data_IF_660768152084
#
_entry.id   IF_660768152084
#
_cell.length_a   1.000
_cell.length_b   1.000
_cell.length_c   1.000
_cell.angle_alpha   90.00
_cell.angle_beta   90.00
_cell.angle_gamma   90.00
#
_symmetry.space_group_name_H-M   'P 1'
#
loop_
_entity.id
_entity.type
_entity.pdbx_description
1 polymer ?
#
# COMPACT_ATOMS: atom_id res chain seq x y z
N UNK A 1 -8.41 80.73 -46.41
CA UNK A 1 -7.65 79.37 -46.24
C UNK A 1 -7.35 78.77 -44.92
N UNK A 2 -8.00 77.85 -44.34
CA UNK A 2 -7.43 77.56 -43.10
C UNK A 2 -7.45 75.93 -43.08
N UNK A 3 -6.10 75.94 -42.76
CA UNK A 3 -5.85 74.45 -42.36
C UNK A 3 -6.36 74.06 -40.67
N UNK A 4 -7.33 73.13 -41.15
CA UNK A 4 -7.71 72.53 -39.69
C UNK A 4 -6.96 71.62 -39.19
N UNK A 5 -6.80 71.88 -37.90
CA UNK A 5 -5.39 70.63 -37.32
C UNK A 5 -6.38 69.60 -36.74
N UNK A 6 -6.11 68.20 -37.13
CA UNK A 6 -6.88 67.75 -36.55
C UNK A 6 -6.42 66.71 -35.02
N UNK A 7 -6.62 66.79 -33.74
CA UNK A 7 -6.14 66.66 -32.78
C UNK A 7 -6.57 64.38 -32.99
N UNK A 8 -5.47 64.24 -32.79
CA UNK A 8 -5.36 62.79 -32.62
C UNK A 8 -5.86 62.88 -31.00
N UNK A 9 -6.75 62.33 -30.66
CA UNK A 9 -7.44 61.51 -29.40
C UNK A 9 -6.39 60.13 -29.06
N UNK A 10 -5.41 59.87 -28.10
CA UNK A 10 -4.95 58.50 -28.02
C UNK A 10 -5.43 58.09 -27.04
N UNK A 11 -6.83 57.20 -27.51
CA UNK A 11 -7.40 56.25 -26.18
C UNK A 11 -6.49 55.23 -26.04
N UNK A 12 -6.19 55.54 -24.59
CA UNK A 12 -5.43 54.56 -23.66
C UNK A 12 -6.31 53.50 -23.52
N UNK A 13 -6.65 52.42 -23.69
CA UNK A 13 -7.08 51.11 -23.92
C UNK A 13 -6.17 50.62 -22.79
N UNK A 14 -6.96 50.82 -21.47
CA UNK A 14 -6.72 49.85 -20.32
C UNK A 14 -7.09 48.59 -20.48
N UNK A 15 -6.19 47.51 -20.79
CA UNK A 15 -6.12 46.19 -20.66
C UNK A 15 -5.96 45.33 -19.18
N UNK A 16 -7.30 45.36 -18.68
CA UNK A 16 -7.56 44.94 -17.35
C UNK A 16 -7.66 43.61 -17.74
N UNK A 17 -6.31 42.90 -17.93
CA UNK A 17 -6.34 41.63 -17.87
C UNK A 17 -6.71 41.24 -16.10
N UNK A 18 -8.41 40.41 -16.82
CA UNK A 18 -8.63 39.96 -15.57
C UNK A 18 -8.12 38.58 -15.04
N UNK A 19 -6.86 38.79 -14.04
CA UNK A 19 -6.32 37.29 -13.29
C UNK A 19 -7.46 36.56 -12.50
N UNK A 20 -7.90 36.29 -13.48
CA UNK A 20 -9.00 34.88 -12.98
C UNK A 20 -7.91 34.03 -12.97
N UNK A 21 -7.65 33.92 -11.43
CA UNK A 21 -7.33 33.22 -10.77
C UNK A 21 -7.98 31.55 -11.26
N UNK A 22 -7.49 31.05 -11.91
CA UNK A 22 -7.53 29.69 -11.43
C UNK A 22 -7.05 29.20 -9.65
N UNK A 23 -8.18 29.46 -9.12
CA UNK A 23 -7.71 28.78 -7.81
C UNK A 23 -7.33 26.87 -8.38
N UNK A 24 -6.37 26.23 -8.84
CA UNK A 24 -6.67 25.01 -8.95
C UNK A 24 -6.50 25.20 -7.44
N UNK A 25 -7.90 24.02 -7.05
CA UNK A 25 -8.04 23.56 -5.56
C UNK A 25 -6.58 22.63 -5.82
N UNK A 26 -5.73 22.93 -5.08
CA UNK A 26 -4.32 21.96 -4.83
C UNK A 26 -5.39 21.07 -3.51
N UNK A 27 -6.01 19.80 -4.29
CA UNK A 27 -5.77 18.71 -3.18
C UNK A 27 -5.22 18.73 -2.21
N UNK A 28 -5.15 19.23 -1.07
CA UNK A 28 -4.32 19.25 -0.09
C UNK A 28 -4.43 17.74 -0.06
N UNK A 29 -3.15 16.72 -0.19
CA UNK A 29 -2.73 15.65 -0.09
C UNK A 29 -3.47 15.30 1.35
N UNK A 30 -3.71 13.73 0.91
CA UNK A 30 -4.66 13.23 1.97
C UNK A 30 -3.49 13.26 3.46
N UNK A 31 -4.50 13.82 4.45
CA UNK A 31 -3.43 13.60 5.83
C UNK A 31 -3.75 11.98 6.02
N UNK A 32 -2.40 10.88 6.53
CA UNK A 32 -2.83 9.61 6.74
C UNK A 32 -3.88 9.61 7.92
N UNK A 33 -4.61 8.10 8.08
CA UNK A 33 -5.10 8.10 9.59
C UNK A 33 -4.75 7.76 10.47
N UNK A 34 -3.60 7.44 10.18
CA UNK A 34 -2.55 7.41 11.79
C UNK A 34 -2.07 9.18 11.74
N UNK A 35 -2.75 9.93 12.58
CA UNK A 35 -2.10 10.88 12.62
C UNK A 35 -0.68 11.77 13.67
N UNK A 36 -0.05 10.11 14.00
CA UNK A 36 1.20 10.47 14.19
C UNK A 36 1.96 10.25 13.03
N UNK A 37 1.35 9.81 11.94
CA UNK A 37 2.31 9.34 10.77
C UNK A 37 3.48 10.30 10.43
N UNK A 38 4.59 9.51 10.35
CA UNK A 38 6.20 9.72 10.34
C UNK A 38 6.01 10.29 8.75
N UNK A 39 6.90 11.26 8.54
CA UNK A 39 7.43 12.25 7.38
C UNK A 39 7.10 11.06 6.66
N UNK A 40 7.87 10.15 6.33
CA UNK A 40 7.84 9.27 5.38
C UNK A 40 6.72 8.94 4.96
N UNK A 41 6.34 8.06 5.86
CA UNK A 41 4.82 7.53 5.69
C UNK A 41 4.16 8.58 5.34
N UNK A 42 3.95 10.01 5.49
CA UNK A 42 3.20 10.99 4.86
C UNK A 42 3.24 11.40 3.61
N UNK A 43 4.51 11.44 3.50
CA UNK A 43 5.46 11.91 1.86
C UNK A 43 4.89 10.97 1.38
N UNK A 44 5.14 9.09 1.27
CA UNK A 44 4.61 7.92 0.87
C UNK A 44 3.43 8.49 0.10
N UNK A 45 2.35 8.15 1.13
CA UNK A 45 0.69 8.74 0.71
C UNK A 45 0.22 10.04 0.22
N UNK A 46 1.14 11.01 0.20
CA UNK A 46 1.19 11.77 -0.66
C UNK A 46 1.47 11.58 -2.21
N UNK A 47 2.57 10.85 -2.48
CA UNK A 47 3.25 10.61 -3.58
C UNK A 47 2.10 9.99 -4.29
N UNK A 48 1.92 8.98 -3.68
CA UNK A 48 0.76 7.65 -4.22
C UNK A 48 -0.87 8.70 -5.06
N UNK A 49 -0.63 9.48 -3.89
CA UNK A 49 -2.30 10.53 -4.18
C UNK A 49 -1.77 11.16 -5.41
N UNK A 50 -0.56 11.74 -5.41
CA UNK A 50 -0.12 12.80 -6.92
C UNK A 50 0.00 11.59 -8.33
N UNK A 51 0.31 10.50 -8.36
CA UNK A 51 0.08 9.87 -9.75
C UNK A 51 -0.77 9.13 -10.00
N UNK A 52 -2.05 9.14 -8.86
CA UNK A 52 -3.41 8.52 -8.88
C UNK A 52 -4.38 9.50 -10.48
N UNK A 53 -4.55 8.20 -11.47
CA UNK A 53 -4.93 8.92 -12.82
C UNK A 53 -4.24 9.03 -13.70
N UNK A 54 -2.54 9.15 -13.65
CA UNK A 54 -1.81 9.45 -13.96
C UNK A 54 -0.80 8.61 -14.19
N UNK A 55 -0.29 7.72 -13.64
CA UNK A 55 0.45 6.65 -13.40
C UNK A 55 0.55 5.21 -12.76
N UNK A 56 1.22 4.38 -13.17
CA UNK A 56 0.93 3.39 -11.98
C UNK A 56 2.45 2.45 -11.65
N UNK A 57 2.41 2.55 -10.16
CA UNK A 57 3.96 1.98 -9.73
C UNK A 57 3.59 0.03 -10.25
N UNK A 58 4.73 -0.28 -11.04
CA UNK A 58 5.18 -1.92 -10.99
C UNK A 58 5.61 -2.38 -9.83
N UNK A 59 4.66 -3.38 -9.39
CA UNK A 59 4.95 -4.28 -8.46
C UNK A 59 5.52 -5.89 -8.62
N UNK A 60 6.51 -6.18 -6.93
CA UNK A 60 6.56 -7.70 -7.38
C UNK A 60 6.33 -8.34 -6.18
N UNK A 61 5.42 -9.44 -5.63
CA UNK A 61 5.40 -9.70 -4.37
C UNK A 61 6.60 -10.82 -4.20
N UNK A 62 7.42 -11.11 -2.56
CA UNK A 62 8.23 -12.70 -2.80
C UNK A 62 7.79 -12.99 -1.56
N UNK A 63 8.20 -14.16 -2.01
CA UNK A 63 8.07 -14.99 0.02
C UNK A 63 9.03 -14.58 0.87
N UNK A 64 9.01 -15.20 2.40
CA UNK A 64 9.76 -14.53 2.97
C UNK A 64 11.10 -15.26 2.90
N UNK A 65 10.89 -16.46 2.99
CA UNK A 65 12.09 -17.54 2.20
C UNK A 65 13.20 -17.00 0.94
N UNK A 66 12.50 -16.78 0.11
CA UNK A 66 13.07 -16.58 -1.29
C UNK A 66 13.65 -14.99 -1.65
N UNK A 67 14.09 -13.79 -0.77
CA UNK A 67 14.52 -12.69 -0.27
C UNK A 67 13.94 -12.16 -1.43
N UNK A 68 14.70 -11.69 -2.54
CA UNK A 68 14.12 -10.61 -3.76
C UNK A 68 14.08 -11.64 -5.15
N UNK A 69 13.59 -12.96 -5.27
CA UNK A 69 13.95 -13.71 -6.22
C UNK A 69 12.90 -13.29 -7.05
N UNK A 70 11.60 -13.36 -6.82
CA UNK A 70 10.89 -12.65 -8.27
C UNK A 70 10.88 -11.08 -8.48
N UNK A 71 11.31 -10.29 -7.49
CA UNK A 71 11.84 -9.15 -8.03
C UNK A 71 12.79 -9.38 -9.10
N UNK A 72 13.91 -9.73 -9.10
CA UNK A 72 15.22 -10.08 -9.73
C UNK A 72 14.32 -10.48 -11.36
N UNK A 73 13.69 -12.27 -10.63
CA UNK A 73 13.14 -12.86 -11.96
C UNK A 73 12.25 -11.57 -12.74
N UNK A 74 11.64 -11.16 -12.43
CA UNK A 74 10.96 -9.17 -12.92
C UNK A 74 11.84 -8.41 -13.99
N UNK A 75 12.95 -8.30 -13.23
CA UNK A 75 14.04 -7.61 -13.99
C UNK A 75 14.69 -8.54 -14.86
N UNK A 76 14.57 -9.50 -14.82
CA UNK A 76 15.48 -10.59 -15.66
C UNK A 76 14.70 -10.99 -16.69
N UNK A 77 13.45 -10.68 -16.70
CA UNK A 77 12.21 -10.93 -17.74
C UNK A 77 12.19 -9.59 -18.82
N UNK A 78 12.62 -8.44 -18.06
CA UNK A 78 11.85 -7.14 -18.24
C UNK A 78 12.50 -5.86 -18.62
N UNK A 79 13.86 -6.39 -18.49
CA UNK A 79 14.86 -5.32 -18.00
C UNK A 79 14.71 -4.28 -16.96
N UNK A 80 13.58 -4.16 -16.39
CA UNK A 80 13.47 -3.52 -15.32
C UNK A 80 12.88 -4.12 -13.90
N UNK A 81 13.53 -3.02 -12.83
CA UNK A 81 13.36 -3.84 -11.59
C UNK A 81 12.15 -2.89 -11.14
N UNK A 82 10.95 -3.95 -10.76
CA UNK A 82 9.60 -3.14 -10.07
C UNK A 82 9.84 -2.06 -9.23
N UNK A 83 8.55 -1.12 -9.19
CA UNK A 83 9.25 0.03 -8.12
C UNK A 83 8.67 0.09 -6.65
N UNK A 84 7.97 -1.17 -6.72
CA UNK A 84 7.38 -1.84 -5.43
C UNK A 84 7.72 -3.47 -5.34
N UNK A 85 8.22 -3.06 -4.09
CA UNK A 85 8.51 -4.79 -3.11
C UNK A 85 7.76 -5.10 -2.10
N UNK A 86 7.12 -6.45 -2.69
CA UNK A 86 6.20 -7.15 -1.54
C UNK A 86 6.91 -8.33 -0.78
N UNK A 87 6.09 -8.23 0.49
CA UNK A 87 6.62 -9.38 1.09
C UNK A 87 5.93 -9.99 2.34
N UNK A 88 5.49 -10.81 2.62
CA UNK A 88 5.16 -11.64 3.82
C UNK A 88 5.83 -12.04 5.29
N UNK A 89 5.16 -11.92 6.00
CA UNK A 89 5.57 -12.29 7.54
C UNK A 89 5.23 -13.84 7.27
N UNK A 90 4.91 -14.66 6.87
CA UNK A 90 4.85 -15.95 7.16
C UNK A 90 4.11 -16.84 8.05
N UNK A 91 4.40 -17.95 8.03
CA UNK A 91 3.43 -18.33 9.29
C UNK A 91 4.11 -20.16 9.24
N UNK A 92 4.64 -20.58 8.26
CA UNK A 92 5.34 -22.22 8.45
C UNK A 92 6.85 -21.89 8.81
N UNK A 93 7.01 -23.16 8.75
CA UNK A 93 8.80 -23.90 9.58
C UNK A 93 9.32 -24.10 8.50
N UNK A 94 10.98 -24.37 9.21
CA UNK A 94 12.16 -25.05 8.26
C UNK A 94 12.38 -23.75 7.07
N UNK A 95 12.36 -24.81 6.34
CA UNK A 95 12.87 -24.63 4.09
C UNK A 95 11.84 -23.66 3.49
N UNK A 96 10.64 -24.23 4.18
CA UNK A 96 9.36 -23.16 3.57
C UNK A 96 9.44 -22.10 2.75
N UNK A 97 8.69 -21.95 1.95
CA UNK A 97 8.80 -20.18 1.21
C UNK A 97 8.03 -19.07 2.50
N UNK A 98 6.88 -19.88 3.14
CA UNK A 98 6.67 -19.05 4.39
C UNK A 98 6.62 -19.25 5.26
N UNK A 99 8.14 -19.16 5.52
CA UNK A 99 8.87 -19.38 6.76
C UNK A 99 9.10 -18.51 7.68
N UNK A 100 8.45 -18.93 9.43
CA UNK A 100 8.43 -17.75 9.97
C UNK A 100 9.93 -17.14 10.33
N UNK A 101 10.70 -18.38 10.34
CA UNK A 101 12.31 -18.40 10.52
C UNK A 101 12.81 -17.11 9.57
N UNK A 102 12.36 -16.76 8.79
CA UNK A 102 13.24 -15.53 7.72
C UNK A 102 12.78 -14.40 8.03
N UNK A 103 11.45 -13.97 9.00
CA UNK A 103 11.47 -12.95 9.43
C UNK A 103 12.70 -12.02 9.62
N UNK A 104 13.24 -12.05 9.98
CA UNK A 104 14.71 -11.57 10.37
C UNK A 104 15.51 -11.06 9.13
N UNK A 105 16.17 -11.70 8.04
CA UNK A 105 16.68 -12.22 7.12
C UNK A 105 15.63 -11.31 6.03
N UNK A 106 14.42 -11.07 6.07
CA UNK A 106 12.99 -10.45 5.29
C UNK A 106 13.64 -9.28 6.17
N UNK A 107 13.07 -8.82 6.88
CA UNK A 107 13.47 -7.35 7.62
C UNK A 107 14.96 -6.77 6.67
N UNK A 108 15.90 -7.24 6.64
CA UNK A 108 17.33 -6.65 6.43
C UNK A 108 16.91 -6.61 4.83
N UNK A 109 16.23 -7.33 3.90
CA UNK A 109 15.92 -7.06 2.53
C UNK A 109 15.12 -6.21 2.51
N UNK A 110 13.76 -5.99 3.25
CA UNK A 110 13.13 -4.63 2.96
C UNK A 110 13.88 -3.72 3.29
N UNK A 111 14.84 -3.62 3.87
CA UNK A 111 15.41 -2.35 4.61
C UNK A 111 16.24 -2.13 3.05
N UNK A 112 17.15 -3.18 2.30
CA UNK A 112 18.01 -3.01 1.42
C UNK A 112 16.63 -2.57 0.24
N UNK A 113 15.99 -2.93 -0.03
CA UNK A 113 15.16 -2.67 -0.94
C UNK A 113 14.44 -1.40 -1.01
N UNK A 114 14.29 -0.84 0.36
CA UNK A 114 13.65 0.67 0.29
C UNK A 114 15.12 1.50 0.26
N UNK A 115 16.26 1.21 0.39
CA UNK A 115 17.32 1.15 -0.05
C UNK A 115 17.91 1.77 -1.22
N UNK A 116 17.40 1.09 -2.06
CA UNK A 116 18.09 0.37 -3.38
C UNK A 116 16.20 1.64 -4.27
N UNK A 117 15.29 2.57 -3.67
CA UNK A 117 14.20 2.92 -4.22
C UNK A 117 13.06 2.47 -3.85
N UNK A 118 13.00 1.49 -4.02
CA UNK A 118 11.44 0.58 -3.60
C UNK A 118 10.53 0.92 -2.70
N UNK A 119 9.07 1.56 -3.37
CA UNK A 119 8.17 1.31 -2.29
C UNK A 119 8.00 -0.36 -1.56
N UNK A 120 7.80 -0.30 -0.55
CA UNK A 120 7.65 -1.05 0.76
C UNK A 120 6.37 -1.35 0.72
N UNK A 121 6.05 -2.93 0.28
CA UNK A 121 4.34 -3.35 1.04
C UNK A 121 5.07 -4.34 1.41
N UNK A 122 3.62 -4.65 2.93
CA UNK A 122 3.95 -5.88 4.23
C UNK A 122 2.72 -6.13 4.11
N UNK A 123 2.24 -7.89 3.96
CA UNK A 123 1.16 -8.47 4.41
C UNK A 123 1.74 -9.53 5.08
N UNK A 124 0.65 -10.03 5.65
CA UNK A 124 0.53 -11.12 6.75
C UNK A 124 -0.72 -12.01 6.68
N UNK A 125 -0.30 -13.24 6.46
CA UNK A 125 -1.24 -14.77 6.18
C UNK A 125 -0.74 -14.60 7.86
N UNK A 126 -1.66 -14.12 8.66
CA UNK A 126 -1.91 -14.67 9.97
C UNK A 126 -2.31 -15.86 10.61
N UNK A 127 -1.64 -16.64 11.21
CA UNK A 127 -1.50 -17.54 12.51
C UNK A 127 -3.02 -17.51 12.93
N UNK A 128 -4.46 -18.68 12.92
CA UNK A 128 -5.28 -18.30 13.41
C UNK A 128 -5.22 -18.17 15.05
N UNK A 129 -6.06 -17.12 16.12
CA UNK A 129 -5.37 -17.17 17.37
C UNK A 129 -5.63 -18.41 18.23
N UNK A 130 -6.10 -19.60 17.54
CA UNK A 130 -6.30 -20.65 18.48
C UNK A 130 -4.76 -21.91 18.37
N UNK A 131 -3.81 -21.17 16.91
CA UNK A 131 -2.90 -22.02 17.20
C UNK A 131 -1.74 -21.12 17.53
N UNK A 132 -0.68 -21.90 17.44
CA UNK A 132 0.97 -21.85 17.90
C UNK A 132 1.68 -21.94 16.50
N UNK A 133 2.10 -20.57 15.89
CA UNK A 133 3.55 -20.71 14.86
C UNK A 133 4.08 -21.55 15.34
N UNK A 134 5.03 -22.55 14.34
CA UNK A 134 4.61 -22.58 13.12
C UNK A 134 3.07 -23.70 12.51
N UNK A 135 2.75 -23.27 11.67
CA UNK A 135 1.51 -23.91 11.34
C UNK A 135 1.54 -24.10 9.68
N UNK A 136 0.53 -24.59 9.08
CA UNK A 136 -0.23 -25.38 8.14
C UNK A 136 -0.71 -24.03 7.12
N UNK A 137 -0.55 -23.68 6.05
CA UNK A 137 -2.24 -22.52 5.74
C UNK A 137 -3.04 -23.22 5.63
N UNK A 138 -3.56 -24.40 5.05
CA UNK A 138 -5.27 -24.99 5.14
C UNK A 138 -5.44 -25.43 6.47
N UNK A 139 -5.10 -25.55 7.65
CA UNK A 139 -5.06 -25.76 9.02
C UNK A 139 -5.48 -24.89 10.07
N UNK A 140 -4.96 -23.75 9.61
CA UNK A 140 -4.90 -22.38 10.30
C UNK A 140 -5.11 -21.26 9.63
N UNK A 141 -4.22 -20.65 8.56
CA UNK A 141 -4.28 -19.54 8.00
C UNK A 141 -5.69 -19.50 7.44
N UNK A 142 -6.14 -20.90 6.49
CA UNK A 142 -7.61 -21.46 6.13
C UNK A 142 -8.64 -21.93 6.94
N UNK A 143 -8.61 -21.86 8.05
CA UNK A 143 -8.82 -21.82 9.13
C UNK A 143 -10.26 -21.33 9.84
N UNK A 144 -11.21 -21.88 10.82
CA UNK A 144 -12.18 -21.07 10.80
C UNK A 144 -12.30 -20.86 12.17
N UNK A 145 -12.75 -19.89 13.00
CA UNK A 145 -13.28 -19.10 14.22
C UNK A 145 -14.94 -19.56 14.46
N UNK A 146 -15.19 -20.05 15.53
CA UNK A 146 -16.57 -20.14 15.97
C UNK A 146 -17.15 -18.75 16.29
N UNK A 147 -18.42 -18.42 16.33
CA UNK A 147 -18.80 -17.27 16.63
C UNK A 147 -18.76 -17.09 18.19
N UNK A 148 -18.22 -17.69 18.91
CA UNK A 148 -18.43 -17.36 20.32
C UNK A 148 -16.14 -17.08 20.24
N UNK A 149 -15.84 -17.78 20.14
CA UNK A 149 -14.45 -16.98 19.49
C UNK A 149 -13.75 -15.95 18.91
N UNK A 150 -14.89 -15.73 17.95
CA UNK A 150 -14.90 -14.65 17.24
C UNK A 150 -15.05 -13.57 17.64
N UNK A 151 -16.22 -13.33 18.80
CA UNK A 151 -16.59 -12.94 20.16
C UNK A 151 -15.53 -12.25 21.23
N UNK A 152 -15.24 -13.71 21.68
CA UNK A 152 -13.95 -13.53 22.61
C UNK A 152 -12.70 -12.51 21.73
N UNK A 153 -12.63 -13.03 20.91
CA UNK A 153 -11.38 -12.24 20.03
C UNK A 153 -11.46 -10.68 19.62
N UNK A 154 -12.51 -10.39 20.07
CA UNK A 154 -13.20 -9.02 19.45
C UNK A 154 -13.44 -8.50 21.06
N UNK A 155 -13.88 -9.36 22.29
CA UNK A 155 -13.06 -9.10 23.59
C UNK A 155 -12.02 -8.78 24.61
N UNK A 156 -11.72 -7.03 25.09
CA UNK A 156 -10.51 -7.29 25.60
C UNK A 156 -10.38 -8.28 26.99
N UNK A 157 -9.42 -8.52 26.99
CA UNK A 157 -8.97 -9.09 28.43
C UNK A 157 -9.90 -10.52 28.44
N UNK A 158 -10.13 -11.15 27.45
CA UNK A 158 -10.40 -12.78 26.97
C UNK A 158 -8.94 -13.65 26.51
N UNK A 159 -9.30 -14.96 27.11
CA UNK A 159 -8.08 -15.26 26.88
C UNK A 159 -7.49 -15.56 25.33
N UNK A 160 -8.77 -15.36 24.14
CA UNK A 160 -8.09 -15.67 23.11
C UNK A 160 -7.65 -14.20 22.24
N UNK A 161 -8.63 -13.04 22.94
CA UNK A 161 -7.86 -11.59 22.90
C UNK A 161 -6.52 -11.70 23.09
N UNK A 162 -5.79 -11.73 24.11
CA UNK A 162 -4.93 -11.92 25.00
C UNK A 162 -3.62 -13.00 24.30
N UNK A 163 -4.22 -13.89 23.52
CA UNK A 163 -3.31 -14.61 22.46
C UNK A 163 -3.40 -13.62 21.08
N UNK A 164 -4.17 -13.69 20.70
CA UNK A 164 -3.83 -12.57 19.33
C UNK A 164 -3.06 -11.18 19.80
N UNK A 165 -3.13 -10.82 21.14
CA UNK A 165 -2.05 -9.62 21.16
C UNK A 165 -0.48 -10.27 21.15
N UNK A 166 -0.34 -11.57 21.97
CA UNK A 166 0.61 -12.14 21.86
C UNK A 166 1.71 -12.33 20.59
N UNK A 167 0.71 -12.48 19.59
CA UNK A 167 0.88 -13.15 18.06
C UNK A 167 1.23 -11.83 17.21
N UNK A 168 0.67 -10.99 17.27
CA UNK A 168 0.61 -9.58 16.47
C UNK A 168 1.48 -8.79 16.93
N UNK A 169 1.78 -8.93 18.42
CA UNK A 169 3.04 -8.09 19.02
C UNK A 169 4.59 -8.66 18.49
N UNK A 170 4.53 -9.93 18.54
CA UNK A 170 5.98 -10.15 17.38
C UNK A 170 5.88 -9.57 16.51
N UNK A 171 4.79 -9.78 15.73
CA UNK A 171 5.41 -8.89 14.60
C UNK A 171 5.29 -7.36 14.10
N UNK A 172 4.91 -6.68 15.47
CA UNK A 172 5.11 -5.26 15.94
C UNK A 172 5.95 -4.99 15.66
N UNK A 173 6.97 -6.34 17.01
CA UNK A 173 8.18 -6.67 17.28
C UNK A 173 9.24 -6.01 15.54
N UNK A 174 9.19 -6.90 14.34
CA UNK A 174 9.54 -6.58 13.19
C UNK A 174 9.10 -5.12 12.57
N UNK A 175 8.35 -4.75 12.27
CA UNK A 175 7.57 -3.61 12.31
C UNK A 175 7.91 -2.50 12.66
N UNK A 176 8.50 -2.64 13.59
CA UNK A 176 9.75 -1.72 14.59
C UNK A 176 10.56 -1.24 14.24
N UNK A 177 11.69 -2.65 13.91
CA UNK A 177 13.12 -2.22 13.19
C UNK A 177 12.83 -1.77 11.77
N UNK A 178 11.72 -1.87 10.97
CA UNK A 178 11.05 -1.03 9.94
C UNK A 178 11.28 0.87 10.25
N UNK A 179 10.40 1.15 11.32
CA UNK A 179 10.09 2.45 11.73
C UNK A 179 11.18 3.15 12.35
N UNK A 180 11.97 2.19 13.03
CA UNK A 180 13.28 2.77 13.80
C UNK A 180 14.47 2.86 12.67
N UNK A 181 14.63 2.36 11.43
CA UNK A 181 15.49 2.58 9.64
C UNK A 181 14.59 3.58 9.55
N UNK A 182 13.51 3.88 9.71
CA UNK A 182 12.44 5.05 8.97
C UNK A 182 12.06 4.32 7.59
N UNK A 183 11.95 3.77 7.39
CA UNK A 183 11.53 2.96 5.98
C UNK A 183 9.59 2.71 6.39
N UNK A 184 8.98 3.62 5.60
CA UNK A 184 7.48 3.97 5.78
C UNK A 184 7.09 2.65 5.07
N UNK A 185 5.91 1.60 5.39
CA UNK A 185 5.54 0.48 4.95
C UNK A 185 4.07 0.49 4.47
N UNK A 186 3.68 0.18 3.80
CA UNK A 186 2.49 -0.08 3.04
C UNK A 186 2.00 -1.42 3.72
N UNK A 187 1.17 -1.49 4.48
CA UNK A 187 0.80 -2.51 5.46
C UNK A 187 -0.88 -3.00 5.05
N UNK A 188 -0.75 -4.22 4.37
CA UNK A 188 -1.76 -4.73 4.57
C UNK A 188 -2.41 -5.78 5.33
N UNK A 189 -3.04 -5.61 6.57
CA UNK A 189 -3.75 -6.42 7.13
C UNK A 189 -4.76 -7.16 7.09
N UNK A 190 -5.21 -8.30 6.82
CA UNK A 190 -6.24 -9.13 7.17
C UNK A 190 -7.11 -8.77 5.33
N UNK A 191 -6.16 -9.13 4.51
CA UNK A 191 -6.38 -8.68 2.86
C UNK A 191 -7.55 -10.12 2.39
N UNK A 192 -8.36 -9.52 1.77
CA UNK A 192 -9.02 -10.63 1.11
C UNK A 192 -10.68 -10.66 2.33
N UNK A 193 -10.46 -9.73 3.16
CA UNK A 193 -11.50 -10.00 4.37
C UNK A 193 -13.04 -10.16 3.96
N UNK A 194 -13.26 -10.00 2.41
CA UNK A 194 -14.54 -10.36 1.76
C UNK A 194 -14.98 -12.17 1.33
N UNK A 195 -13.80 -12.34 1.14
CA UNK A 195 -13.87 -14.12 1.30
C UNK A 195 -13.91 -14.55 2.47
N UNK A 196 -14.30 -15.85 2.36
CA UNK A 196 -14.09 -16.89 3.37
C UNK A 196 -13.19 -17.95 3.15
N UNK A 197 -11.94 -17.83 2.62
CA UNK A 197 -11.25 -18.73 2.80
C UNK A 197 -10.15 -18.71 3.99
N UNK A 198 -10.18 -17.32 4.21
CA UNK A 198 -8.79 -17.14 5.98
C UNK A 198 -9.98 -16.73 6.83
N UNK A 199 -9.41 -17.29 7.94
CA UNK A 199 -10.14 -17.38 9.43
C UNK A 199 -10.63 -16.09 9.59
N UNK A 200 -10.38 -14.20 8.90
CA UNK A 200 -9.83 -13.62 9.34
C UNK A 200 -11.33 -13.03 8.81
N UNK A 201 -11.49 -13.52 7.56
CA UNK A 201 -12.49 -13.21 6.54
C UNK A 201 -14.23 -13.99 6.36
N UNK A 202 -15.09 -13.37 5.57
CA UNK A 202 -16.29 -13.81 5.19
C UNK A 202 -16.83 -13.42 6.30
N UNK A 203 -16.96 -12.28 7.45
CA UNK A 203 -17.46 -11.85 8.31
C UNK A 203 -18.17 -10.39 7.82
N UNK A 204 -19.08 -10.17 7.08
CA UNK A 204 -19.57 -9.07 6.76
C UNK A 204 -20.36 -7.86 8.02
N UNK A 205 -19.93 -6.62 7.97
CA UNK A 205 -20.69 -5.60 8.73
C UNK A 205 -19.82 -5.21 10.11
N UNK A 206 -20.17 -3.90 10.72
CA UNK A 206 -19.32 -3.17 11.62
C UNK A 206 -18.93 -4.21 12.64
N UNK A 207 -19.17 -5.41 13.25
CA UNK A 207 -18.84 -6.19 14.35
C UNK A 207 -17.89 -7.49 13.58
N UNK A 208 -17.56 -7.76 12.38
CA UNK A 208 -17.19 -8.63 11.54
C UNK A 208 -15.81 -8.54 11.22
N UNK A 209 -15.25 -8.82 10.34
CA UNK A 209 -13.41 -8.47 9.70
C UNK A 209 -13.36 -6.70 10.07
N UNK A 210 -13.74 -6.11 9.54
CA UNK A 210 -13.81 -4.68 9.82
C UNK A 210 -13.58 -4.41 11.22
N UNK A 211 -13.96 -4.84 12.09
CA UNK A 211 -13.72 -4.55 13.16
C UNK A 211 -12.33 -5.40 13.82
N UNK A 212 -11.94 -6.62 13.53
CA UNK A 212 -10.77 -7.04 13.38
C UNK A 212 -9.86 -6.41 13.02
N UNK A 213 -10.16 -5.39 11.62
CA UNK A 213 -8.82 -4.43 10.95
C UNK A 213 -8.99 -3.54 12.13
N UNK A 214 -9.97 -2.53 12.67
CA UNK A 214 -9.60 -1.75 13.38
C UNK A 214 -9.48 -1.87 15.16
N UNK A 215 -8.91 -3.14 15.59
CA UNK A 215 -8.48 -3.62 16.56
C UNK A 215 -7.15 -3.69 16.47
N UNK A 216 -6.78 -4.07 14.99
CA UNK A 216 -5.00 -4.59 14.95
C UNK A 216 -4.39 -3.10 14.58
N UNK A 217 -5.55 -2.24 14.05
CA UNK A 217 -4.92 -0.88 13.73
C UNK A 217 -4.82 0.04 14.98
N UNK A 218 -5.91 -0.62 15.69
CA UNK A 218 -5.83 0.74 17.20
C UNK A 218 -4.17 -0.12 18.02
N UNK A 219 -4.05 -1.79 18.00
CA UNK A 219 -2.95 -1.98 19.00
C UNK A 219 -1.41 -0.97 18.43
N UNK A 220 -1.43 -1.56 16.73
CA UNK A 220 -0.55 -0.50 16.47
C UNK A 220 -0.28 0.70 16.14
N UNK A 221 -1.11 1.09 16.14
CA UNK A 221 -0.77 2.97 15.66
C UNK A 221 -0.72 3.33 18.01
N UNK A 222 -1.76 3.09 18.95
CA UNK A 222 -1.90 3.67 19.97
C UNK A 222 -0.94 2.88 20.99
N UNK A 223 -0.76 1.20 20.66
CA UNK A 223 0.36 0.53 22.15
C UNK A 223 1.35 0.40 21.17
N UNK A 224 1.66 0.12 19.85
CA UNK A 224 3.00 -0.16 19.68
C UNK A 224 3.83 0.97 18.65
N UNK A 225 3.07 1.95 18.76
CA UNK A 225 3.75 3.70 18.09
C UNK A 225 4.11 3.47 16.73
N UNK A 226 3.38 2.28 15.85
CA UNK A 226 3.89 1.95 14.32
C UNK A 226 3.82 3.19 13.46
N UNK A 227 4.17 4.72 13.49
CA UNK A 227 3.90 5.57 12.82
C UNK A 227 4.75 5.62 11.49
N UNK A 228 5.14 4.23 10.93
CA UNK A 228 6.03 4.80 9.80
C UNK A 228 4.53 4.07 8.68
N UNK A 229 3.81 3.09 9.16
CA UNK A 229 2.66 2.26 8.64
C UNK A 229 1.68 3.42 7.88
N UNK A 230 1.48 2.98 6.53
CA UNK A 230 0.35 3.43 5.71
C UNK A 230 -0.50 2.07 5.57
N UNK A 231 -1.64 2.57 6.05
CA UNK A 231 -2.65 1.57 6.15
C UNK A 231 -3.51 1.15 5.19
N UNK A 232 -3.18 -0.11 4.43
CA UNK A 232 -3.92 -0.77 3.15
C UNK A 232 -5.33 -1.44 3.29
N UNK A 233 -6.67 -0.86 3.10
CA UNK A 233 -7.64 -2.41 3.52
C UNK A 233 -7.64 -2.72 1.88
N UNK A 234 -7.84 -4.20 2.56
CA UNK A 234 -8.03 -4.84 0.73
C UNK A 234 -9.02 -5.62 1.16
N UNK A 235 -9.27 -6.13 -0.14
CA UNK A 235 -10.73 -7.24 -0.82
C UNK A 235 -10.13 -7.83 -1.62
N UNK A 236 -10.53 -9.02 -2.09
CA UNK A 236 -10.99 -9.54 -3.29
C UNK A 236 -11.77 -9.36 -3.95
N UNK A 237 -11.96 -8.78 -5.72
CA UNK A 237 -12.96 -8.99 -6.68
C UNK A 237 -13.81 -9.71 -6.26
N UNK A 238 -14.85 -9.10 -6.18
CA UNK A 238 -16.80 -9.58 -5.58
C UNK A 238 -16.55 -11.20 -6.91
N UNK A 239 -17.05 -12.30 -6.13
CA UNK A 239 -17.48 -13.18 -6.76
C UNK A 239 -17.34 -14.40 -6.26
N UNK A 240 -17.85 -16.15 -6.57
CA UNK A 240 -18.29 -17.06 -5.86
C UNK A 240 -17.86 -16.94 -4.37
N UNK A 241 -17.14 -16.99 -3.24
CA UNK A 241 -17.63 -17.20 -2.24
C UNK A 241 -16.99 -15.72 -1.17
N UNK A 242 -16.27 -14.62 -2.47
CA UNK A 242 -16.38 -13.25 -1.84
C UNK A 242 -17.45 -12.59 -1.84
N UNK A 243 -17.82 -11.86 -0.62
CA UNK A 243 -19.08 -10.78 -0.15
C UNK A 243 -18.79 -9.27 -0.94
N UNK A 244 -20.23 -8.81 -1.16
CA UNK A 244 -20.13 -7.42 -1.56
C UNK A 244 -18.92 -6.48 -0.75
N UNK A 245 -18.26 -5.59 -1.61
CA UNK A 245 -16.71 -4.93 -0.57
C UNK A 245 -17.18 -4.11 -0.12
N UNK A 246 -18.53 -3.54 0.39
CA UNK A 246 -18.72 -2.16 1.18
C UNK A 246 -19.19 -2.70 2.44
N UNK A 247 -19.70 -4.03 2.68
CA UNK A 247 -20.05 -4.86 4.07
C UNK A 247 -18.38 -4.95 4.93
N UNK A 248 -17.36 -4.93 4.19
CA UNK A 248 -16.11 -5.09 4.81
C UNK A 248 -15.27 -3.97 5.05
N UNK A 249 -16.01 -2.58 4.79
CA UNK A 249 -15.31 -1.57 4.55
C UNK A 249 -14.96 -1.10 6.44
N UNK A 250 -13.54 -1.09 6.86
CA UNK A 250 -13.48 -0.26 8.58
C UNK A 250 -14.40 0.84 8.94
N UNK A 251 -13.96 1.76 8.13
CA UNK A 251 -14.23 2.96 7.27
C UNK A 251 -13.00 4.14 7.24
N UNK A 252 -13.59 5.15 6.47
CA UNK A 252 -12.37 6.06 6.36
C UNK A 252 -11.39 6.55 7.09
N UNK A 253 -11.43 5.99 8.32
CA UNK A 253 -10.32 6.83 8.91
C UNK A 253 -9.42 5.84 9.99
N UNK A 254 -9.47 4.68 9.06
CA UNK A 254 -8.40 3.51 9.34
C UNK A 254 -7.89 3.20 8.22
N UNK A 255 -8.40 3.54 7.15
CA UNK A 255 -7.17 3.17 5.66
C UNK A 255 -7.15 4.33 4.84
N UNK A 256 -5.60 4.36 4.41
CA UNK A 256 -5.04 5.05 3.67
C UNK A 256 -5.41 4.87 2.20
N UNK A 257 -5.23 3.81 1.65
CA UNK A 257 -4.96 3.09 0.13
C UNK A 257 -6.33 1.81 0.65
N UNK A 258 -7.28 2.32 -0.64
CA UNK A 258 -8.07 0.65 -0.86
C UNK A 258 -7.85 0.14 -1.72
N UNK A 259 -7.75 -1.69 -1.84
CA UNK A 259 -6.95 -2.06 -2.71
C UNK A 259 -8.00 -3.18 -2.59
N UNK A 260 -7.73 -3.72 -3.78
CA UNK A 260 -8.08 -4.77 -4.24
C UNK A 260 -7.01 -6.08 -4.96
N UNK A 261 -7.13 -7.41 -5.09
CA UNK A 261 -6.99 -8.49 -5.50
C UNK A 261 -7.36 -9.17 -6.20
N UNK A 262 -7.21 -8.96 -7.75
CA UNK A 262 -7.66 -9.75 -8.65
C UNK A 262 -6.87 -10.95 -9.69
N UNK A 263 -7.76 -12.27 -9.56
CA UNK A 263 -7.20 -13.40 -10.11
C UNK A 263 -7.89 -13.51 -11.31
N UNK A 264 -8.87 -12.69 -11.22
CA UNK A 264 -9.60 -12.72 -12.51
C UNK A 264 -9.59 -11.60 -13.68
N UNK A 265 -10.55 -11.55 -14.47
CA UNK A 265 -10.44 -10.11 -15.71
C UNK A 265 -10.84 -9.02 -14.53
N UNK A 266 -10.21 -7.64 -15.13
CA UNK A 266 -10.07 -6.85 -15.08
C UNK A 266 -11.37 -6.04 -15.21
N UNK A 267 -12.64 -6.32 -14.70
CA UNK A 267 -13.89 -6.05 -15.13
C UNK A 267 -13.81 -4.48 -14.52
N UNK A 268 -14.50 -3.46 -15.52
CA UNK A 268 -14.80 -1.90 -14.46
C UNK A 268 -15.54 -1.49 -13.88
N UNK A 269 -16.62 -2.60 -13.60
CA UNK A 269 -17.30 -2.39 -12.33
C UNK A 269 -16.91 -2.92 -10.82
N UNK A 270 -15.53 -3.28 -10.90
CA UNK A 270 -14.95 -3.47 -10.18
C UNK A 270 -13.87 -1.88 -9.29
N UNK A 271 -13.23 -1.56 -10.58
CA UNK A 271 -12.71 -0.22 -10.47
C UNK A 271 -13.45 0.76 -10.05
N UNK A 272 -14.71 0.54 -10.92
CA UNK A 272 -15.73 1.94 -10.53
C UNK A 272 -16.34 1.69 -9.42
N UNK A 273 -16.38 0.15 -8.54
CA UNK A 273 -17.03 0.21 -6.99
C UNK A 273 -15.35 0.93 -6.05
N UNK A 274 -14.65 0.45 -6.27
CA UNK A 274 -13.04 0.61 -5.77
C UNK A 274 -13.21 2.24 -5.56
N UNK A 275 -13.27 3.16 -6.94
CA UNK A 275 -13.18 4.30 -6.68
C UNK A 275 -14.48 5.10 -6.08
N UNK A 276 -15.58 4.59 -5.96
CA UNK A 276 -16.50 5.45 -4.98
C UNK A 276 -16.41 5.29 -3.99
N UNK A 277 -16.18 3.96 -3.15
CA UNK A 277 -15.72 3.41 -2.14
C UNK A 277 -14.33 4.21 -1.42
N UNK A 278 -13.36 4.33 -2.33
CA UNK A 278 -12.18 5.31 -1.65
C UNK A 278 -12.43 6.84 -1.51
N UNK A 279 -13.62 7.21 -1.98
CA UNK A 279 -13.94 8.62 -1.78
C UNK A 279 -12.74 9.74 -2.15
N UNK A 280 -12.11 9.34 -2.62
CA UNK A 280 -11.03 10.38 -3.14
C UNK A 280 -9.39 9.73 -2.80
N UNK A 281 -9.54 8.71 -2.01
CA UNK A 281 -8.20 8.24 -1.62
C UNK A 281 -7.66 7.47 -2.60
N UNK A 282 -6.53 7.13 -2.70
CA UNK A 282 -5.26 6.02 -3.70
C UNK A 282 -5.97 4.54 -3.63
N UNK A 283 -6.19 4.33 -5.10
CA UNK A 283 -6.96 2.70 -4.77
C UNK A 283 -5.73 2.23 -6.25
N UNK A 284 -5.44 0.83 -5.70
CA UNK A 284 -4.17 -0.29 -6.24
C UNK A 284 -5.11 -1.58 -6.45
N UNK A 285 -4.31 -2.21 -6.86
CA UNK A 285 -4.15 -3.70 -7.06
C UNK A 285 -3.24 -4.40 -6.35
N UNK A 286 -3.57 -4.26 -5.46
CA UNK A 286 -2.34 -4.75 -4.32
C UNK A 286 -2.27 -6.68 -4.62
N UNK A 287 -2.73 -7.79 -5.39
CA UNK A 287 -2.42 -8.58 -5.57
C UNK A 287 -3.13 -8.96 -7.20
N UNK A 288 -2.14 -9.45 -8.11
CA UNK A 288 -2.60 -10.38 -9.80
C UNK A 288 -2.05 -11.48 -9.57
N UNK A 289 -2.99 -11.85 -10.70
CA UNK A 289 -2.50 -13.40 -10.89
C UNK A 289 -1.50 -12.92 -12.32
N UNK A 290 -2.42 -12.45 -13.41
CA UNK A 290 -2.40 -11.64 -14.91
C UNK A 290 -2.43 -10.62 -15.12
N UNK A 291 -0.99 -10.25 -15.42
CA UNK A 291 -0.60 -8.35 -14.96
C UNK A 291 -2.12 -7.48 -16.11
N UNK A 292 -2.36 -6.29 -15.42
CA UNK A 292 -3.16 -5.36 -16.31
C UNK A 292 -2.76 -4.96 -17.64
N UNK A 293 -3.23 -5.36 -18.75
CA UNK A 293 -3.12 -4.98 -19.53
C UNK A 293 -2.74 -2.89 -20.44
N UNK A 294 -1.46 -2.73 -20.89
CA UNK A 294 -1.44 -1.27 -20.83
C UNK A 294 -3.02 -1.18 -21.45
N UNK A 295 -3.77 -1.18 -22.10
CA UNK A 295 -5.59 -0.98 -22.61
C UNK A 295 -6.05 -0.78 -21.09
N UNK A 296 -5.97 -1.85 -19.80
CA UNK A 296 -6.50 -2.06 -18.74
C UNK A 296 -6.07 -0.56 -17.81
N UNK A 297 -4.67 -0.25 -17.90
CA UNK A 297 -4.29 1.42 -17.45
C UNK A 297 -4.89 2.04 -17.85
N UNK A 298 -5.17 2.05 -18.94
CA UNK A 298 -5.81 3.61 -19.83
C UNK A 298 -7.33 3.64 -19.84
N UNK A 299 -8.10 2.65 -19.36
CA UNK A 299 -9.62 2.25 -18.88
C UNK A 299 -9.60 2.42 -17.49
N UNK A 300 -8.79 2.45 -16.94
CA UNK A 300 -9.02 2.14 -15.20
C UNK A 300 -7.59 3.04 -14.82
N UNK A 301 -7.26 4.36 -15.01
CA UNK A 301 -6.42 4.90 -14.92
C UNK A 301 -6.18 5.00 -13.42
N UNK A 302 -6.72 5.31 -12.51
CA UNK A 302 -6.76 5.55 -10.89
C UNK A 302 -6.01 4.64 -9.99
N UNK A 303 -5.85 3.27 -10.35
CA UNK A 303 -5.00 2.21 -9.81
C UNK A 303 -3.42 2.85 -9.82
N UNK A 304 -2.81 3.39 -8.36
CA UNK A 304 -1.40 3.81 -7.98
C UNK A 304 -0.55 3.06 -8.21
N UNK A 305 -0.39 1.67 -7.91
CA UNK A 305 0.12 0.47 -8.71
C UNK A 305 -0.50 -0.94 -8.71
N UNK A 306 0.54 -1.73 -9.23
CA UNK A 306 -0.23 -3.34 -9.11
C UNK A 306 0.80 -4.12 -8.54
N UNK A 307 0.80 -5.29 -7.68
CA UNK A 307 2.09 -6.36 -7.53
C UNK A 307 1.24 -7.48 -7.74
N UNK A 308 2.06 -8.20 -8.79
CA UNK A 308 1.90 -9.54 -9.23
C UNK A 308 2.56 -10.49 -8.18
N UNK A 309 1.62 -11.31 -7.47
CA UNK A 309 2.03 -12.67 -6.79
C UNK A 309 3.37 -13.44 -7.08
N UNK A 310 4.12 -13.23 -6.64
CA UNK A 310 5.85 -14.56 -6.67
C UNK A 310 5.98 -14.76 -8.38
N UNK A 311 5.61 -16.53 -8.26
CA UNK A 311 6.10 -16.46 -9.69
C UNK A 311 4.82 -16.53 -10.45
N UNK A 312 3.83 -15.90 -10.08
CA UNK A 312 2.89 -15.71 -11.48
C UNK A 312 2.95 -14.91 -12.35
N UNK A 313 4.16 -14.27 -12.37
CA UNK A 313 5.18 -13.16 -13.39
C UNK A 313 5.40 -13.78 -14.45
N UNK A 314 5.74 -15.45 -14.00
CA UNK A 314 5.98 -16.20 -14.91
C UNK A 314 4.75 -17.41 -15.53
N UNK A 315 4.15 -17.60 -14.54
CA UNK A 315 3.48 -18.92 -15.08
C UNK A 315 1.67 -18.33 -15.04
N UNK A 316 1.60 -16.80 -15.18
CA UNK A 316 0.51 -16.79 -15.68
C UNK A 316 0.35 -15.44 -16.57
N UNK A 317 1.76 -15.12 -16.65
CA UNK A 317 1.73 -13.89 -17.58
C UNK A 317 2.73 -14.93 -19.08
N UNK A 318 2.98 -14.07 -19.98
CA UNK A 318 3.96 -14.59 -21.21
C UNK A 318 4.76 -13.13 -20.79
N UNK A 319 5.98 -13.50 -21.74
CA UNK A 319 7.00 -12.47 -22.05
C UNK A 319 6.61 -11.34 -22.41
N UNK A 320 6.13 -11.25 -23.57
CA UNK A 320 5.23 -10.14 -24.61
C UNK A 320 4.15 -9.24 -23.74
N UNK A 321 3.49 -9.93 -22.47
CA UNK A 321 2.43 -9.54 -21.78
C UNK A 321 3.79 -8.54 -20.23
N UNK A 322 4.48 -8.90 -19.78
CA UNK A 322 5.03 -8.52 -18.93
C UNK A 322 5.92 -7.11 -19.52
N UNK A 323 6.49 -7.44 -20.75
CA UNK A 323 6.92 -6.29 -21.34
C UNK A 323 6.15 -5.55 -21.34
N UNK A 324 5.21 -5.57 -22.30
CA UNK A 324 4.18 -4.29 -22.43
C UNK A 324 3.61 -3.84 -21.41
N UNK A 325 3.62 -4.63 -20.56
CA UNK A 325 2.99 -3.61 -19.09
C UNK A 325 4.20 -3.43 -18.20
N UNK A 326 5.85 -3.28 -18.01
CA UNK A 326 6.98 -2.93 -17.80
C UNK A 326 7.09 -1.59 -18.50
N UNK A 327 6.96 -1.37 -19.90
CA UNK A 327 7.09 -0.60 -20.80
C UNK A 327 6.05 0.60 -21.18
N UNK A 328 4.89 0.16 -20.47
CA UNK A 328 3.91 0.93 -20.99
C UNK A 328 4.03 2.30 -20.09
N UNK A 329 3.61 3.41 -20.80
CA UNK A 329 4.04 4.69 -20.87
C UNK A 329 3.94 5.35 -19.24
N UNK A 330 2.21 4.83 -18.74
CA UNK A 330 2.07 4.75 -17.63
C UNK A 330 2.99 3.92 -16.50
N UNK A 331 3.68 3.19 -16.48
CA UNK A 331 4.57 2.30 -15.79
C UNK A 331 5.56 3.06 -14.92
N UNK A 332 5.87 2.45 -13.51
CA UNK A 332 6.42 3.55 -13.60
C UNK A 332 7.47 2.63 -12.47
N UNK A 333 8.87 1.90 -13.01
CA UNK A 333 9.70 1.05 -13.18
C UNK A 333 10.79 1.60 -11.50
N UNK A 334 11.74 1.04 -10.80
CA UNK A 334 12.12 1.56 -9.86
C UNK A 334 12.97 2.63 -10.48
N UNK A 335 14.14 2.71 -11.30
CA UNK A 335 14.76 3.40 -12.45
C UNK A 335 14.22 4.74 -12.82
N UNK A 336 12.33 5.10 -13.05
CA UNK A 336 11.92 5.64 -13.83
C UNK A 336 11.84 6.81 -12.82
N UNK A 337 12.64 8.30 -13.33
CA UNK A 337 12.60 9.59 -12.59
C UNK A 337 11.28 10.21 -12.03
N UNK A 338 10.11 9.45 -12.64
CA UNK A 338 8.52 10.05 -11.89
C UNK A 338 8.48 8.99 -10.60
N UNK A 339 9.38 7.99 -10.12
CA UNK A 339 9.36 7.22 -8.53
C UNK A 339 10.52 7.87 -8.17
N UNK A 340 11.60 7.21 -8.79
CA UNK A 340 13.05 7.59 -8.48
C UNK A 340 13.46 8.80 -7.51
N UNK A 341 13.29 9.83 -8.40
CA UNK A 341 13.34 11.29 -7.68
C UNK A 341 12.36 11.40 -6.50
N UNK A 342 11.57 11.22 -6.45
CA UNK A 342 10.57 11.50 -5.26
C UNK A 342 10.63 10.21 -3.98
N UNK A 343 11.13 9.14 -3.89
CA UNK A 343 11.51 8.33 -3.36
C UNK A 343 13.28 8.78 -2.97
N UNK A 344 13.49 8.96 -3.96
CA UNK A 344 15.05 9.85 -3.20
C UNK A 344 14.77 10.90 -1.86
N UNK A 345 13.81 12.03 -2.50
CA UNK A 345 13.41 12.86 -1.64
C UNK A 345 12.88 12.32 -0.16
N UNK A 346 11.79 10.92 -0.41
CA UNK A 346 11.26 10.58 1.28
C UNK A 346 12.37 9.84 1.95
N UNK A 347 13.59 9.21 1.18
CA UNK A 347 14.37 9.06 2.28
C UNK A 347 15.27 9.85 2.63
N UNK A 348 15.58 11.20 1.86
CA UNK A 348 16.78 12.46 2.27
C UNK A 348 15.48 13.27 3.60
N UNK A 349 14.67 13.10 3.59
CA UNK A 349 13.48 13.70 4.14
C UNK A 349 14.12 13.73 6.16
N UNK A 350 14.74 12.27 6.16
CA UNK A 350 14.72 12.00 7.56
C UNK A 350 16.60 12.49 7.57
N UNK A 351 17.24 11.86 6.76
CA UNK A 351 18.77 12.70 6.90
C UNK A 351 18.93 14.00 7.49
N UNK A 352 18.83 14.74 7.19
CA UNK A 352 18.47 16.25 7.81
C UNK A 352 18.16 16.47 8.84
N UNK A 353 17.65 16.03 9.51
CA UNK A 353 16.63 16.48 11.00
C UNK A 353 17.12 15.21 12.09
N UNK A 354 18.43 14.71 11.90
CA UNK A 354 18.81 13.46 12.43
C UNK A 354 20.44 14.22 12.92
N UNK A 355 20.51 15.57 11.58
CA UNK A 355 22.00 16.24 12.11
C UNK A 355 22.04 17.57 12.70
N UNK A 356 20.57 17.91 13.16
CA UNK A 356 20.71 19.48 13.72
C UNK A 356 21.05 19.46 15.11
N UNK A 357 21.27 18.43 15.52
CA UNK A 357 21.61 18.45 17.37
C UNK A 357 23.12 18.11 17.78
N UNK A 358 23.95 18.70 17.06
CA UNK A 358 25.56 18.98 17.86
C UNK A 358 26.02 19.97 17.45
N UNK A 359 25.27 21.07 17.66
CA UNK A 359 26.28 22.40 18.29
C UNK A 359 25.57 23.17 19.21
N UNK A 360 26.32 23.51 20.33
CA UNK A 360 25.40 24.48 21.06
C UNK A 360 25.75 24.01 22.95
N UNK A 361 26.77 23.29 22.72
CA UNK A 361 26.93 23.97 24.51
C UNK A 361 28.64 23.89 24.91
N UNK A 362 29.83 24.90 24.37
CA UNK A 362 30.85 25.15 25.15
C UNK A 362 31.14 26.84 24.82
N UNK A 363 31.46 27.35 26.64
CA UNK A 363 31.61 28.39 27.06
C UNK A 363 30.48 29.12 27.70
N UNK A 364 31.14 28.33 29.00
CA UNK A 364 31.46 29.18 30.34
C UNK A 364 31.10 28.82 31.55
#
# INVERSE_FOLDING_TARGET
MQVKTIRMLRLAASVLAGLLGCAAWAQTAPEPVNPNATPEARALLAYLNSISGNAIVTGQHNYPNDGARWTNLAHDLTGKYPGLFGQDFGFSAGDDKDSVLSRPAMIEEVKRQYANGAIVTLTWHEVRPTDDEPVTFHESVQGHLTDSEWQQLLTPGTPLYIRWCSQVDVVAGYLRQLRDAHVPVLFRAYHEMNGSWFWWGGRPGKDGSAALYRQIYDRFVNVHHLDNLVWVWNVNAPGGSAGPIADYYPGPQYADLVTMDIYSEFKQQFYTSMVELAAGKPIALAEVGKLPTPEVLEQQPRWTYFMTWSEWIQTANTLDQANAVYHALRSLNRDDPRLAVPMEAIRKATASRTGVRVSGSNSQ
#
